data_IF_882825009001
#
_entry.id   IF_882825009001
#
_cell.length_a   1.000
_cell.length_b   1.000
_cell.length_c   1.000
_cell.angle_alpha   90.00
_cell.angle_beta   90.00
_cell.angle_gamma   90.00
#
_symmetry.space_group_name_H-M   'P 1'
#
loop_
_entity.id
_entity.type
_entity.pdbx_description
1 polymer ?
#
# COMPACT_ATOMS: atom_id res chain seq x y z
N UNK A 1 -3.05 6.39 -14.13
CA UNK A 1 -4.57 5.90 -14.47
C UNK A 1 -4.66 4.75 -13.94
N UNK A 2 -5.66 4.16 -12.58
CA UNK A 2 -5.57 3.33 -12.44
C UNK A 2 -5.74 2.12 -13.39
N UNK A 3 -5.25 0.82 -13.16
CA UNK A 3 -6.20 -0.12 -13.81
C UNK A 3 -7.04 -1.15 -13.09
N UNK A 4 -8.08 -1.42 -14.16
CA UNK A 4 -9.38 -1.70 -13.28
C UNK A 4 -9.76 -3.33 -13.67
N UNK A 5 -9.85 -4.32 -12.84
CA UNK A 5 -10.45 -5.54 -13.73
C UNK A 5 -12.17 -5.43 -14.64
N UNK A 6 -12.31 -5.96 -15.37
CA UNK A 6 -11.48 -6.11 -16.40
C UNK A 6 -10.45 -5.55 -16.95
N UNK A 7 -9.20 -6.40 -16.81
CA UNK A 7 -7.69 -5.36 -17.85
C UNK A 7 -8.43 -4.71 -19.40
N UNK A 8 -8.12 -3.77 -19.30
CA UNK A 8 -8.64 -2.97 -20.95
C UNK A 8 -6.86 -3.20 -21.98
N UNK A 9 -7.18 -4.34 -22.92
CA UNK A 9 -6.44 -4.09 -24.21
C UNK A 9 -5.34 -2.96 -24.32
N UNK A 10 -5.76 -1.92 -23.88
CA UNK A 10 -5.14 -0.91 -24.54
C UNK A 10 -5.48 0.97 -23.72
N UNK A 11 -4.80 1.59 -23.68
CA UNK A 11 -4.98 2.75 -23.72
C UNK A 11 -4.52 3.75 -24.29
N UNK A 12 -5.48 4.88 -24.42
CA UNK A 12 -5.35 6.24 -25.35
C UNK A 12 -4.36 7.16 -24.27
N UNK A 13 -3.84 7.75 -25.31
CA UNK A 13 -3.40 9.02 -24.41
C UNK A 13 -3.21 10.18 -25.87
N UNK A 14 -4.35 11.17 -25.67
CA UNK A 14 -3.93 12.33 -26.71
C UNK A 14 -3.54 13.77 -25.80
N UNK A 15 -2.67 14.14 -26.33
CA UNK A 15 -2.11 15.57 -26.72
C UNK A 15 -2.61 16.56 -27.45
N UNK A 16 -3.21 17.85 -27.02
CA UNK A 16 -3.83 18.80 -27.77
C UNK A 16 -3.23 19.75 -27.65
N UNK A 17 -2.51 20.66 -28.40
CA UNK A 17 -2.44 21.83 -28.20
C UNK A 17 -3.53 22.96 -28.04
N UNK A 18 -3.48 23.74 -26.70
CA UNK A 18 -4.44 25.26 -26.31
C UNK A 18 -4.11 26.24 -27.35
N UNK A 19 -2.93 26.13 -27.84
CA UNK A 19 -2.73 27.67 -28.55
C UNK A 19 -2.15 27.11 -30.58
N UNK A 20 -2.38 26.04 -30.49
CA UNK A 20 -2.10 25.86 -31.81
C UNK A 20 -3.16 24.67 -32.51
N UNK A 21 -4.01 25.26 -33.59
CA UNK A 21 -5.13 24.65 -34.19
C UNK A 21 -4.57 23.38 -35.06
N UNK A 22 -4.93 22.42 -34.67
CA UNK A 22 -4.98 21.30 -35.81
C UNK A 22 -3.74 20.18 -34.91
N UNK A 23 -2.72 20.90 -33.98
CA UNK A 23 -1.84 19.97 -33.27
C UNK A 23 -2.23 19.75 -32.21
N UNK A 24 -2.96 18.30 -32.67
CA UNK A 24 -3.17 17.48 -31.48
C UNK A 24 -2.46 15.66 -32.00
N UNK A 25 -1.94 15.13 -31.01
CA UNK A 25 -1.51 13.41 -31.50
C UNK A 25 -2.19 12.98 -30.65
N UNK A 26 -2.63 11.61 -30.85
CA UNK A 26 -2.98 10.13 -30.42
C UNK A 26 -1.65 8.74 -30.61
N UNK A 27 -1.39 8.46 -29.44
CA UNK A 27 -0.88 7.29 -28.98
C UNK A 27 -1.28 6.55 -28.20
N UNK A 28 -1.21 4.85 -28.91
CA UNK A 28 -1.95 3.83 -27.87
C UNK A 28 -0.39 3.23 -26.93
N UNK A 29 -1.19 2.97 -26.16
CA UNK A 29 -0.83 2.32 -24.79
C UNK A 29 -0.94 1.18 -25.02
N UNK A 30 -0.23 0.11 -25.62
CA UNK A 30 -0.65 -1.55 -25.72
C UNK A 30 -0.80 -2.20 -24.06
N UNK A 31 -1.62 -3.12 -23.53
CA UNK A 31 -1.03 -3.85 -22.34
C UNK A 31 -0.80 -5.29 -22.70
N UNK A 32 -1.03 -5.62 -24.46
CA UNK A 32 -0.64 -7.19 -24.62
C UNK A 32 0.37 -8.01 -23.63
N UNK A 33 1.73 -7.05 -23.50
CA UNK A 33 2.96 -7.62 -22.80
C UNK A 33 2.66 -6.80 -21.42
N UNK A 34 2.15 -6.81 -20.64
CA UNK A 34 1.74 -5.86 -19.62
C UNK A 34 2.08 -7.27 -18.36
N UNK A 35 3.42 -7.08 -17.83
CA UNK A 35 2.80 -8.23 -16.49
C UNK A 35 2.62 -7.03 -14.92
N UNK A 36 1.55 -7.73 -14.68
CA UNK A 36 1.12 -7.01 -13.24
C UNK A 36 2.01 -7.48 -12.35
N UNK A 37 2.43 -6.21 -11.37
CA UNK A 37 2.98 -7.17 -10.32
C UNK A 37 1.95 -8.42 -9.11
N UNK A 38 2.44 -8.65 -8.72
CA UNK A 38 1.77 -9.60 -7.31
C UNK A 38 0.85 -8.82 -6.57
N UNK A 39 -0.24 -9.00 -6.59
CA UNK A 39 -0.87 -8.27 -5.44
C UNK A 39 -0.07 -9.30 -4.20
N UNK A 40 -0.07 -7.75 -3.24
CA UNK A 40 1.00 -7.81 -2.21
C UNK A 40 -0.03 -8.94 -1.25
N UNK A 41 0.80 -9.46 -0.20
CA UNK A 41 0.25 -10.70 0.45
C UNK A 41 -0.78 -9.63 1.41
N UNK A 42 -1.64 -10.47 1.85
CA UNK A 42 -2.58 -9.70 2.99
C UNK A 42 -1.64 -9.14 3.94
N UNK A 43 -1.55 -8.24 4.57
CA UNK A 43 -0.91 -7.98 5.86
C UNK A 43 -1.40 -9.45 7.18
N UNK A 44 -0.55 -9.71 8.02
CA UNK A 44 -0.68 -10.37 9.02
C UNK A 44 -2.25 -9.93 9.96
N UNK A 45 -2.50 -10.32 10.49
CA UNK A 45 -4.03 -10.08 11.56
C UNK A 45 -3.59 -9.54 12.94
N UNK A 46 -4.06 -8.31 13.25
CA UNK A 46 -3.92 -8.51 14.22
C UNK A 46 -4.28 -9.44 15.65
N UNK A 47 -3.77 -10.47 16.08
CA UNK A 47 -4.48 -10.97 16.99
C UNK A 47 -4.60 -10.91 18.54
N UNK A 48 -6.39 -10.99 18.21
CA UNK A 48 -6.94 -10.56 19.82
C UNK A 48 -6.29 -10.88 20.99
N UNK A 49 -5.18 -10.38 21.64
CA UNK A 49 -4.70 -10.76 22.75
C UNK A 49 -4.44 -10.26 23.77
N UNK A 50 -4.57 -11.02 25.45
CA UNK A 50 -4.63 -10.10 26.62
C UNK A 50 -3.62 -9.40 26.46
N UNK A 51 -3.44 -7.63 26.92
CA UNK A 51 -2.47 -6.82 26.88
C UNK A 51 -1.22 -7.26 27.86
N UNK A 52 -0.47 -7.32 26.85
CA UNK A 52 1.08 -7.73 27.66
C UNK A 52 1.10 -7.12 28.84
N UNK A 53 1.55 -7.45 29.80
CA UNK A 53 2.21 -6.55 31.25
C UNK A 53 3.41 -6.20 31.15
N UNK A 54 4.00 -4.67 31.89
CA UNK A 54 5.55 -4.91 31.53
C UNK A 54 6.18 -5.98 32.61
N UNK A 55 5.47 -6.42 33.30
CA UNK A 55 6.06 -7.32 34.18
C UNK A 55 6.44 -8.90 33.44
N UNK A 56 5.74 -9.09 31.95
CA UNK A 56 6.35 -9.92 31.44
C UNK A 56 8.26 -9.86 31.09
N UNK A 57 9.03 -8.44 30.99
CA UNK A 57 10.49 -8.19 31.42
C UNK A 57 11.13 -8.97 31.84
N UNK A 58 10.24 -9.04 33.22
CA UNK A 58 11.55 -9.88 34.05
C UNK A 58 12.38 -9.58 34.89
N UNK A 59 12.25 -8.01 34.66
CA UNK A 59 13.49 -7.37 35.27
C UNK A 59 13.32 -5.87 35.78
N UNK A 60 13.67 -5.57 37.15
CA UNK A 60 12.76 -4.34 37.80
C UNK A 60 13.58 -2.96 37.26
N UNK A 61 14.76 -3.22 37.00
CA UNK A 61 15.07 -2.12 35.82
C UNK A 61 14.88 -2.04 34.35
N UNK A 62 14.59 -2.72 34.02
CA UNK A 62 13.99 -2.41 32.81
C UNK A 62 12.33 -1.97 32.33
N UNK A 63 11.36 -2.48 33.07
CA UNK A 63 9.99 -2.33 34.07
C UNK A 63 10.19 -1.04 34.35
N UNK A 64 11.27 -0.26 35.58
CA UNK A 64 11.42 0.87 35.56
C UNK A 64 11.45 1.91 34.20
N UNK A 65 11.90 1.40 33.42
CA UNK A 65 12.06 2.38 32.18
C UNK A 65 10.30 3.16 31.89
N UNK A 66 9.90 1.74 31.26
CA UNK A 66 7.96 2.44 30.88
C UNK A 66 7.33 2.78 31.90
N UNK A 67 6.60 3.84 31.90
CA UNK A 67 5.51 4.89 32.07
C UNK A 67 4.05 3.95 32.50
N UNK A 68 3.56 2.85 31.43
CA UNK A 68 2.81 2.47 31.27
C UNK A 68 2.56 1.10 31.93
N UNK A 69 1.28 0.17 31.93
CA UNK A 69 0.94 -0.67 32.57
C UNK A 69 1.22 -1.85 31.82
N UNK A 70 0.55 -1.99 30.19
CA UNK A 70 0.72 -2.85 29.23
C UNK A 70 1.31 -2.19 28.45
N UNK A 71 1.67 -3.37 26.89
CA UNK A 71 2.18 -3.10 25.72
C UNK A 71 1.00 -2.93 24.87
N UNK A 72 1.09 -2.42 23.91
CA UNK A 72 0.19 -2.77 22.82
C UNK A 72 0.17 -4.12 22.01
N UNK A 73 -1.05 -4.25 21.65
CA UNK A 73 -1.26 -5.42 20.74
C UNK A 73 -0.57 -5.86 19.41
N UNK A 74 0.86 -4.96 19.18
CA UNK A 74 2.24 -5.19 18.34
C UNK A 74 3.16 -5.50 19.20
N UNK A 75 3.20 -5.32 20.57
CA UNK A 75 4.42 -4.96 21.00
C UNK A 75 4.47 -6.50 22.08
#
# INVERSE_FOLDING_TARGET
>A
IPIIEPLANQYYVRAISDKWLGSDTTTIISFHNLILPERHMPHTELLDLDPLPITALGNPQYEALYKFKHFNPIQ
#
